data_IF_233400914492
#
_entry.id   IF_233400914492
#
_cell.length_a   1.000
_cell.length_b   1.000
_cell.length_c   1.000
_cell.angle_alpha   90.00
_cell.angle_beta   90.00
_cell.angle_gamma   90.00
#
_symmetry.space_group_name_H-M   'P 1'
#
loop_
_entity.id
_entity.type
_entity.pdbx_description
1 polymer ?
#
# COMPACT_ATOMS: atom_id res chain seq x y z
N UNK A 1 13.05 -6.55 4.86
CA UNK A 1 12.63 -6.47 6.28
C UNK A 1 12.86 -5.29 6.26
N UNK A 2 11.73 -4.59 6.73
CA UNK A 2 11.31 -2.74 7.24
C UNK A 2 11.72 -2.54 8.30
N UNK A 3 13.07 -1.95 8.17
CA UNK A 3 13.45 -1.17 9.49
C UNK A 3 12.64 -0.09 9.64
N UNK A 4 12.53 -0.10 11.13
CA UNK A 4 11.50 0.67 11.61
C UNK A 4 11.82 2.26 11.49
N UNK A 5 12.73 2.79 12.26
CA UNK A 5 13.72 3.77 12.76
C UNK A 5 14.08 4.65 11.25
N UNK A 6 14.65 3.46 10.43
CA UNK A 6 14.80 3.85 9.11
C UNK A 6 13.24 4.70 8.17
N UNK A 7 12.37 3.84 8.49
CA UNK A 7 10.98 4.26 8.15
C UNK A 7 10.49 5.32 8.61
N UNK A 8 10.27 5.46 10.21
CA UNK A 8 10.02 6.81 10.48
C UNK A 8 11.11 8.03 10.40
N UNK A 9 12.14 8.01 9.93
CA UNK A 9 13.05 8.74 9.92
C UNK A 9 13.08 9.40 8.28
N UNK A 10 12.52 8.59 7.27
CA UNK A 10 12.07 8.73 5.83
C UNK A 10 11.01 9.43 5.97
N UNK A 11 9.67 8.75 6.63
CA UNK A 11 8.27 9.82 6.12
C UNK A 11 8.02 10.35 7.18
N UNK A 12 8.60 10.54 8.54
CA UNK A 12 8.19 11.11 9.35
C UNK A 12 7.07 10.91 10.02
N UNK A 13 6.69 9.80 10.21
CA UNK A 13 5.23 8.66 10.71
C UNK A 13 4.83 8.87 12.17
N UNK A 14 6.23 8.90 13.15
CA UNK A 14 6.27 7.88 14.33
C UNK A 14 5.29 8.40 15.06
N UNK A 15 4.80 10.01 15.35
CA UNK A 15 3.64 10.38 16.22
C UNK A 15 2.24 9.63 15.71
N UNK A 16 1.93 9.21 14.28
CA UNK A 16 0.99 9.11 13.56
C UNK A 16 0.87 7.45 13.77
N UNK A 17 2.11 6.97 13.40
CA UNK A 17 2.06 5.35 13.99
C UNK A 17 2.03 5.42 15.41
N UNK A 18 2.00 6.09 16.28
CA UNK A 18 1.64 5.95 18.23
C UNK A 18 0.47 6.24 18.23
N UNK A 19 -0.56 7.23 17.10
CA UNK A 19 -1.81 7.46 17.51
C UNK A 19 -2.65 6.59 16.83
N UNK A 20 -2.02 5.86 15.47
CA UNK A 20 -2.97 4.70 15.38
C UNK A 20 -3.26 3.53 16.17
N UNK A 21 -2.57 3.29 16.60
CA UNK A 21 -2.65 1.80 17.41
C UNK A 21 -2.44 0.49 17.12
N UNK A 22 -1.72 0.70 15.76
CA UNK A 22 -1.44 -0.26 15.08
C UNK A 22 -0.43 -0.77 15.75
N UNK A 23 0.19 -2.16 15.46
CA UNK A 23 1.31 -3.02 15.46
C UNK A 23 1.94 -2.51 14.42
N UNK A 24 3.51 -2.24 15.07
CA UNK A 24 4.71 -2.81 13.82
C UNK A 24 4.59 -3.93 12.75
N UNK A 25 4.54 -4.84 13.76
CA UNK A 25 4.30 -6.58 13.61
C UNK A 25 3.55 -6.36 12.44
N UNK A 26 2.08 -5.94 12.62
CA UNK A 26 1.28 -6.11 11.58
C UNK A 26 1.73 -5.40 10.13
N UNK A 27 1.97 -4.37 10.34
CA UNK A 27 2.65 -3.48 9.26
C UNK A 27 3.49 -4.60 8.59
N UNK A 28 4.56 -4.79 9.18
CA UNK A 28 5.55 -5.42 8.65
C UNK A 28 5.40 -6.57 7.83
N UNK A 29 3.97 -7.39 8.47
CA UNK A 29 3.63 -8.51 7.81
C UNK A 29 2.47 -8.05 6.81
N UNK A 30 2.54 -6.70 6.53
CA UNK A 30 1.20 -6.32 5.14
C UNK A 30 2.98 -6.00 4.44
N UNK A 31 4.05 -5.53 4.50
CA UNK A 31 4.72 -5.00 3.50
C UNK A 31 5.07 -6.34 3.34
N UNK A 32 5.57 -7.23 3.62
CA UNK A 32 6.18 -8.69 3.55
C UNK A 32 4.92 -9.34 2.72
N UNK A 33 3.81 -9.35 2.75
CA UNK A 33 2.82 -9.62 1.97
C UNK A 33 2.64 -8.90 0.83
N UNK A 34 2.47 -8.02 0.56
CA UNK A 34 2.61 -6.79 -0.41
C UNK A 34 3.70 -6.95 -1.61
N UNK A 35 5.13 -6.57 -0.84
CA UNK A 35 6.16 -6.96 -1.53
C UNK A 35 6.14 -8.58 -2.49
N UNK A 36 5.27 -9.19 -2.01
CA UNK A 36 5.78 -10.82 -2.14
C UNK A 36 4.83 -10.76 -3.71
N UNK A 37 3.79 -9.86 -3.36
CA UNK A 37 2.30 -10.37 -4.47
C UNK A 37 2.78 -9.28 -5.84
N UNK A 38 3.81 -7.99 -5.54
CA UNK A 38 3.85 -7.14 -6.20
C UNK A 38 3.94 -7.67 -7.44
N UNK A 39 5.40 -8.40 -7.75
CA UNK A 39 5.67 -8.56 -9.06
C UNK A 39 4.36 -9.39 -10.01
N UNK A 40 3.59 -10.43 -9.34
CA UNK A 40 2.19 -10.52 -10.04
C UNK A 40 1.44 -9.33 -10.72
N UNK A 41 1.30 -8.84 -9.58
CA UNK A 41 0.35 -7.72 -10.16
C UNK A 41 0.68 -6.56 -11.43
N UNK A 42 2.31 -6.36 -11.04
CA UNK A 42 2.62 -6.00 -12.19
C UNK A 42 2.22 -6.32 -13.64
N UNK A 43 2.55 -7.71 -13.35
CA UNK A 43 2.40 -8.35 -14.79
C UNK A 43 1.14 -8.34 -15.33
N UNK A 44 0.21 -8.21 -14.76
CA UNK A 44 -0.96 -8.23 -14.66
C UNK A 44 -1.53 -7.14 -15.31
N UNK A 45 -1.03 -6.40 -14.86
CA UNK A 45 -1.17 -4.22 -15.25
C UNK A 45 -0.81 -3.70 -16.53
N UNK A 46 0.42 -4.81 -16.14
CA UNK A 46 0.74 -4.47 -17.99
C UNK A 46 0.60 -5.26 -18.94
N UNK A 47 -0.01 -6.61 -18.49
CA UNK A 47 -1.28 -7.55 -19.51
C UNK A 47 -1.98 -6.32 -20.05
N UNK A 48 -2.72 -5.83 -18.99
CA UNK A 48 -4.36 -4.65 -19.22
C UNK A 48 -4.01 -4.05 -20.28
N UNK A 49 -2.51 -3.37 -19.98
CA UNK A 49 -2.28 -2.16 -20.68
C UNK A 49 -2.00 -2.73 -21.58
N UNK A 50 -1.56 -3.70 -22.02
CA UNK A 50 -0.99 -4.10 -23.67
C UNK A 50 -2.55 -4.37 -24.43
N UNK A 51 -3.59 -5.05 -23.67
CA UNK A 51 -4.83 -5.20 -24.36
C UNK A 51 -5.74 -3.71 -24.70
N UNK A 52 -5.55 -2.96 -23.05
CA UNK A 52 -6.64 -2.09 -23.62
C UNK A 52 -5.98 -0.91 -24.89
N UNK A 53 -4.55 -1.03 -25.04
CA UNK A 53 -4.07 0.00 -25.68
C UNK A 53 -4.59 -0.24 -27.22
N UNK A 54 -4.37 -1.98 -27.90
CA UNK A 54 -5.25 -2.44 -28.63
C UNK A 54 -6.34 -2.28 -29.57
N UNK A 55 -7.73 -1.54 -28.47
CA UNK A 55 -8.59 -1.42 -28.49
C UNK A 55 -8.78 0.11 -28.18
N UNK A 56 -8.74 0.88 -26.91
CA UNK A 56 -8.82 2.42 -27.03
C UNK A 56 -7.52 3.02 -26.91
N UNK A 57 -7.07 4.14 -27.14
CA UNK A 57 -6.07 4.96 -27.20
C UNK A 57 -6.62 5.72 -25.31
N UNK A 58 -5.62 4.74 -24.29
CA UNK A 58 -6.20 4.73 -22.58
C UNK A 58 -4.55 5.73 -22.31
N UNK A 59 -4.70 5.92 -20.75
CA UNK A 59 -3.69 6.77 -20.56
C UNK A 59 -2.87 5.64 -19.52
N UNK A 60 -1.72 5.25 -20.09
CA UNK A 60 -0.66 3.93 -19.45
C UNK A 60 -0.70 4.32 -17.93
N UNK A 61 -0.32 5.73 -17.76
CA UNK A 61 -0.01 5.97 -16.67
C UNK A 61 -0.78 5.53 -15.28
N UNK A 62 -2.23 5.16 -15.49
CA UNK A 62 -3.50 4.80 -14.66
C UNK A 62 -3.12 3.68 -14.31
N UNK A 63 -3.02 3.05 -14.80
CA UNK A 63 -2.70 1.61 -14.72
C UNK A 63 -1.40 1.45 -13.89
N UNK A 64 -0.48 2.08 -13.91
CA UNK A 64 0.81 1.94 -13.36
C UNK A 64 1.03 2.35 -12.23
N UNK A 65 0.20 3.73 -11.50
CA UNK A 65 0.07 3.87 -10.69
C UNK A 65 -1.05 3.12 -9.86
N UNK A 66 -1.54 2.26 -10.03
CA UNK A 66 -2.14 1.35 -9.01
C UNK A 66 -1.31 0.33 -8.16
N UNK A 67 0.16 0.33 -9.00
CA UNK A 67 1.16 -0.71 -7.53
C UNK A 67 1.83 0.46 -7.62
N UNK A 68 1.50 0.54 -5.67
CA UNK A 68 2.13 1.64 -5.04
C UNK A 68 3.42 0.62 -4.82
N UNK A 69 4.25 1.85 -4.09
CA UNK A 69 5.80 1.38 -3.83
C UNK A 69 5.43 1.09 -2.25
N UNK A 70 5.99 -0.72 -2.14
CA UNK A 70 5.57 -1.50 -0.54
C UNK A 70 5.62 -0.46 0.97
N UNK A 71 6.86 0.57 0.63
CA UNK A 71 7.03 1.58 2.03
C UNK A 71 5.96 2.63 1.92
N UNK A 72 5.32 3.50 0.93
CA UNK A 72 4.53 3.88 0.24
C UNK A 72 3.15 3.84 0.94
N UNK A 73 2.68 2.15 0.54
CA UNK A 73 1.65 1.74 1.28
C UNK A 73 1.53 1.78 2.81
N UNK A 74 3.03 1.43 3.43
CA UNK A 74 2.59 1.30 4.85
C UNK A 74 2.36 2.75 5.70
N UNK A 75 3.48 3.64 4.88
CA UNK A 75 3.10 4.87 5.19
C UNK A 75 1.69 5.65 4.96
N UNK A 76 0.83 5.63 4.11
CA UNK A 76 -0.64 5.12 3.98
C UNK A 76 -1.51 4.71 4.92
N UNK A 77 -1.79 3.85 4.97
CA UNK A 77 -1.88 3.06 5.69
C UNK A 77 -1.60 3.48 7.24
N UNK A 78 -0.65 4.00 8.22
CA UNK A 78 -0.40 4.92 8.81
C UNK A 78 -1.00 6.24 9.19
N UNK A 79 -1.06 7.12 7.70
CA UNK A 79 -1.04 7.83 8.00
C UNK A 79 -2.84 8.24 8.18
N UNK A 80 -3.78 7.18 7.46
CA UNK A 80 -5.06 7.12 7.01
C UNK A 80 -5.64 6.67 8.61
N UNK A 81 -5.06 5.60 9.26
CA UNK A 81 -5.61 5.36 11.00
C UNK A 81 -4.87 6.23 11.97
N UNK A 82 -3.76 7.35 11.65
CA UNK A 82 -3.45 7.71 12.84
C UNK A 82 -3.66 9.12 12.71
N UNK A 83 -3.45 9.84 11.25
CA UNK A 83 -4.00 11.24 11.10
C UNK A 83 -5.63 11.55 11.01
N UNK A 84 -5.84 10.72 10.13
CA UNK A 84 -7.07 10.68 9.62
C UNK A 84 -8.41 10.18 9.92
N UNK A 85 -8.05 9.32 11.01
CA UNK A 85 -8.67 8.58 12.18
C UNK A 85 -9.64 7.93 11.27
N UNK A 86 -9.56 7.23 10.24
CA UNK A 86 -10.62 6.36 9.60
C UNK A 86 -10.94 4.86 9.81
N UNK A 87 -12.24 4.75 10.42
CA UNK A 87 -12.70 3.47 11.38
C UNK A 87 -12.53 2.32 10.30
N UNK A 88 -12.35 2.39 9.04
CA UNK A 88 -12.72 1.19 8.11
C UNK A 88 -10.98 0.60 7.71
N UNK A 89 -9.62 1.59 8.62
CA UNK A 89 -8.74 0.72 8.46
C UNK A 89 -8.25 0.53 9.19
N UNK A 90 -9.12 0.43 10.58
CA UNK A 90 -8.47 0.63 12.10
C UNK A 90 -8.21 -0.91 12.73
N UNK A 91 -8.96 -2.35 11.78
CA UNK A 91 -8.51 -3.16 11.86
C UNK A 91 -7.35 -4.26 10.82
N UNK A 92 -7.00 -3.24 9.83
CA UNK A 92 -6.24 -3.42 8.95
C UNK A 92 -5.04 -4.86 9.97
N UNK A 93 -4.80 -6.15 8.57
CA UNK A 93 -4.04 -6.82 9.12
C UNK A 93 -3.78 -7.64 7.67
N UNK A 94 -2.92 -7.96 7.28
CA UNK A 94 -2.00 -9.07 6.33
C UNK A 94 -3.05 -10.02 5.42
N UNK A 95 -4.15 -10.18 5.92
CA UNK A 95 -5.41 -10.98 5.93
C UNK A 95 -6.48 -9.67 4.63
N UNK A 96 -6.75 -8.78 5.31
CA UNK A 96 -7.55 -7.71 4.82
C UNK A 96 -7.20 -6.86 4.02
N UNK A 97 -6.04 -6.48 3.83
CA UNK A 97 -5.20 -5.27 3.51
C UNK A 97 -6.03 -4.75 2.39
N UNK A 98 -5.45 -5.99 1.18
CA UNK A 98 -5.78 -5.68 -0.02
C UNK A 98 -7.04 -5.26 -0.33
N UNK A 99 -8.49 -5.64 0.43
CA UNK A 99 -9.89 -5.84 0.29
C UNK A 99 -10.36 -3.85 0.78
N UNK A 100 -9.42 -3.66 1.98
CA UNK A 100 -9.40 -2.77 2.46
C UNK A 100 -8.95 -1.34 2.02
N UNK A 101 -7.64 -1.68 1.53
CA UNK A 101 -6.79 -0.31 1.17
C UNK A 101 -6.86 -0.21 -0.59
N UNK A 102 -8.08 -0.99 -1.36
CA UNK A 102 -7.93 -0.82 -2.69
C UNK A 102 -7.44 0.21 -3.44
N UNK A 103 -8.73 1.00 -2.98
CA UNK A 103 -8.66 2.62 -3.00
C UNK A 103 -6.36 3.34 -3.52
N UNK A 104 -6.44 2.40 -2.00
CA UNK A 104 -4.49 2.98 -2.21
C UNK A 104 -3.91 3.07 -3.12
N UNK A 105 -3.82 1.06 -3.76
CA UNK A 105 -3.09 0.10 -4.31
C UNK A 105 -3.10 0.72 -6.24
#
# INVERSE_FOLDING_TARGET
MLDQEKFFNTYKVREAFEDSGLSWDTLEKIYEDYTRRLPEMKKIADRLQDEISKVIDFHVHSIHNRCKDPEHLIEKIIRKVGVEKRQKYKNINERNYLRIVRDLI
#
